data_IF_094247169675
#
_entry.id   IF_094247169675
#
_cell.length_a   1.000
_cell.length_b   1.000
_cell.length_c   1.000
_cell.angle_alpha   90.00
_cell.angle_beta   90.00
_cell.angle_gamma   90.00
#
_symmetry.space_group_name_H-M   'P 1'
#
loop_
_entity.id
_entity.type
_entity.pdbx_description
1 polymer ?
#
# COMPACT_ATOMS: atom_id res chain seq x y z
N UNK A 1 -24.83 -17.82 -3.18
CA UNK A 1 -23.13 -18.77 -3.41
C UNK A 1 -22.50 -17.33 -4.44
N UNK A 2 -22.68 -16.20 -5.21
CA UNK A 2 -22.04 -15.40 -5.96
C UNK A 2 -20.92 -14.47 -5.16
N UNK A 3 -21.17 -14.03 -3.89
CA UNK A 3 -20.28 -13.57 -2.82
C UNK A 3 -18.81 -14.18 -3.47
N UNK A 4 -18.89 -15.15 -2.72
CA UNK A 4 -17.88 -16.35 -2.56
C UNK A 4 -16.80 -16.67 -4.13
N UNK A 5 -17.55 -16.79 -5.47
CA UNK A 5 -16.92 -16.88 -6.79
C UNK A 5 -16.54 -15.20 -6.46
N UNK A 6 -16.69 -13.60 -6.29
CA UNK A 6 -16.40 -13.15 -6.71
C UNK A 6 -15.30 -12.97 -5.82
N UNK A 7 -15.04 -12.93 -4.76
CA UNK A 7 -13.62 -13.02 -3.96
C UNK A 7 -12.71 -13.74 -4.81
N UNK A 8 -12.82 -14.95 -4.89
CA UNK A 8 -12.01 -15.69 -5.71
C UNK A 8 -11.58 -14.90 -6.88
N UNK A 9 -11.84 -14.75 -7.83
CA UNK A 9 -12.32 -13.82 -9.10
C UNK A 9 -11.43 -12.48 -8.77
N UNK A 10 -11.65 -11.91 -7.74
CA UNK A 10 -10.99 -11.04 -7.38
C UNK A 10 -9.24 -11.18 -6.87
N UNK A 11 -8.87 -12.15 -6.04
CA UNK A 11 -7.59 -12.49 -5.70
C UNK A 11 -7.00 -12.73 -7.00
N UNK A 12 -7.48 -13.88 -7.68
CA UNK A 12 -6.54 -13.57 -9.42
C UNK A 12 -6.23 -12.73 -9.97
N UNK A 13 -7.43 -11.59 -10.33
CA UNK A 13 -7.07 -10.11 -10.68
C UNK A 13 -6.16 -9.77 -9.84
N UNK A 14 -6.30 -9.29 -8.78
CA UNK A 14 -5.48 -9.02 -7.80
C UNK A 14 -3.34 -9.49 -7.62
N UNK A 15 -3.72 -10.73 -8.29
CA UNK A 15 -2.60 -11.55 -7.99
C UNK A 15 -1.95 -11.36 -9.55
N UNK A 16 -2.50 -10.94 -10.42
CA UNK A 16 -2.67 -10.55 -11.89
C UNK A 16 -1.49 -9.34 -11.85
N UNK A 17 -2.84 -8.01 -11.33
CA UNK A 17 -2.10 -7.00 -11.35
C UNK A 17 -0.66 -6.88 -10.37
N UNK A 18 -0.92 -6.79 -9.65
CA UNK A 18 0.76 -7.01 -9.00
C UNK A 18 1.70 -7.83 -9.43
N UNK A 19 1.76 -8.53 -10.73
CA UNK A 19 2.85 -8.92 -11.22
C UNK A 19 3.38 -7.46 -11.90
N UNK A 20 2.72 -6.80 -12.06
CA UNK A 20 2.63 -5.57 -13.22
C UNK A 20 3.12 -4.46 -12.03
N UNK A 21 2.16 -4.06 -11.19
CA UNK A 21 2.29 -3.11 -9.95
C UNK A 21 2.25 -3.62 -8.92
N UNK A 22 3.68 -3.94 -8.06
CA UNK A 22 3.92 -4.41 -6.57
C UNK A 22 3.12 -4.09 -5.94
N UNK A 23 2.22 -2.10 -6.06
CA UNK A 23 1.66 -1.51 -5.04
C UNK A 23 -0.03 -1.98 -4.58
N UNK A 24 -0.13 -2.60 -5.72
CA UNK A 24 -1.81 -3.02 -5.91
C UNK A 24 -1.98 -3.96 -4.82
N UNK A 25 -2.95 -3.35 -3.80
CA UNK A 25 -3.53 -4.21 -2.77
C UNK A 25 -4.80 -4.71 -2.55
N UNK A 26 -5.92 -4.34 -3.90
CA UNK A 26 -7.59 -4.40 -3.91
C UNK A 26 -7.58 -4.18 -5.21
N UNK A 27 -8.66 -5.22 -5.82
CA UNK A 27 -9.95 -4.75 -6.78
C UNK A 27 -10.90 -3.89 -6.00
N UNK A 28 -11.08 -2.73 -6.78
CA UNK A 28 -12.06 -1.94 -6.84
C UNK A 28 -13.56 -2.54 -7.71
N UNK A 29 -13.34 -2.61 -8.79
CA UNK A 29 -14.36 -2.56 -9.74
C UNK A 29 -13.50 -3.16 -11.02
N UNK A 30 -14.42 -3.99 -12.23
CA UNK A 30 -14.21 -4.69 -13.12
C UNK A 30 -15.02 -4.42 -13.94
N UNK A 31 -14.54 -4.03 -15.49
CA UNK A 31 -15.63 -4.35 -16.49
C UNK A 31 -14.28 -5.59 -17.40
N UNK A 32 -15.72 -6.20 -18.12
CA UNK A 32 -15.56 -7.56 -18.81
C UNK A 32 -14.37 -7.35 -20.05
N UNK A 33 -14.68 -5.82 -20.65
CA UNK A 33 -14.07 -5.67 -21.78
C UNK A 33 -13.97 -4.19 -22.10
N UNK A 34 -12.73 -3.58 -22.28
CA UNK A 34 -12.56 -2.40 -22.76
C UNK A 34 -11.97 -2.35 -24.06
N UNK A 35 -11.98 -1.22 -24.78
CA UNK A 35 -10.85 -1.27 -25.56
C UNK A 35 -10.34 0.51 -25.68
N UNK A 36 -9.29 0.53 -26.25
CA UNK A 36 -8.61 1.81 -26.29
C UNK A 36 -8.57 2.73 -27.54
N UNK A 37 -8.39 3.90 -28.06
CA UNK A 37 -8.95 5.08 -28.91
C UNK A 37 -7.93 5.55 -28.87
N UNK A 38 -7.24 6.38 -29.65
CA UNK A 38 -6.07 7.75 -29.40
C UNK A 38 -6.30 8.51 -30.50
N UNK A 39 -6.45 9.91 -29.81
CA UNK A 39 -7.21 10.84 -31.89
C UNK A 39 -5.27 11.15 -32.16
N UNK A 40 -5.31 10.83 -33.48
CA UNK A 40 -4.58 11.08 -33.86
C UNK A 40 -5.10 12.87 -34.55
N UNK A 41 -4.12 13.95 -34.67
CA UNK A 41 -4.64 15.47 -35.56
C UNK A 41 -5.59 15.59 -36.68
N UNK A 42 -4.89 14.71 -37.45
CA UNK A 42 -4.73 14.57 -38.95
C UNK A 42 -5.55 13.42 -39.16
N UNK A 43 -6.18 12.16 -38.55
CA UNK A 43 -6.45 11.55 -39.15
C UNK A 43 -7.75 10.97 -37.97
N UNK A 44 -8.16 11.39 -37.09
CA UNK A 44 -9.21 11.43 -36.52
C UNK A 44 -8.97 10.33 -35.22
N UNK A 45 -10.23 9.90 -34.53
CA UNK A 45 -9.71 8.58 -33.63
C UNK A 45 -9.51 7.47 -34.53
N UNK A 46 -8.57 6.91 -33.68
CA UNK A 46 -7.97 5.60 -34.35
C UNK A 46 -8.08 4.50 -33.49
N UNK A 47 -7.99 2.96 -33.49
CA UNK A 47 -8.45 2.31 -32.85
C UNK A 47 -7.06 1.62 -32.04
N UNK A 48 -6.33 1.51 -31.13
CA UNK A 48 -4.93 1.03 -30.68
C UNK A 48 -5.31 -0.43 -31.03
N UNK A 49 -4.23 -1.41 -30.63
CA UNK A 49 -4.30 -2.63 -30.35
C UNK A 49 -4.48 -2.90 -28.75
N UNK A 50 -4.75 -2.05 -27.74
CA UNK A 50 -4.71 -2.11 -26.74
C UNK A 50 -6.54 -2.41 -26.07
N UNK A 51 -6.85 -3.81 -26.15
CA UNK A 51 -8.16 -4.28 -25.60
C UNK A 51 -8.20 -5.80 -24.53
N UNK A 52 -9.09 -5.85 -23.96
CA UNK A 52 -9.41 -6.10 -23.21
C UNK A 52 -10.17 -6.15 -21.55
N UNK A 53 -10.22 -7.18 -20.31
CA UNK A 53 -10.52 -6.48 -19.32
C UNK A 53 -10.07 -5.27 -19.03
N UNK A 54 -10.57 -4.14 -18.08
CA UNK A 54 -10.22 -3.23 -17.34
C UNK A 54 -10.66 -3.49 -16.24
N UNK A 55 -9.76 -3.12 -15.16
CA UNK A 55 -9.93 -3.24 -13.96
C UNK A 55 -9.28 -1.82 -12.88
N UNK A 56 -10.07 -1.76 -12.42
CA UNK A 56 -9.65 -0.34 -10.84
C UNK A 56 -9.61 -1.18 -9.87
N UNK A 57 -8.19 -0.93 -9.50
CA UNK A 57 -7.65 -0.73 -7.68
C UNK A 57 -7.43 -0.13 -7.25
N UNK A 58 -6.92 -0.45 -5.72
CA UNK A 58 -5.87 0.41 -4.80
C UNK A 58 -4.43 -0.06 -4.14
N UNK A 59 -3.77 1.24 -4.77
CA UNK A 59 -2.57 1.10 -4.07
C UNK A 59 -1.96 1.17 -2.89
N UNK A 60 -1.45 1.05 -2.83
CA UNK A 60 -0.46 1.56 -1.29
C UNK A 60 0.54 2.31 -1.06
N UNK A 61 0.37 3.01 -2.01
CA UNK A 61 1.19 4.08 -2.47
C UNK A 61 0.85 5.48 -3.26
N UNK A 62 1.06 6.45 -3.61
CA UNK A 62 0.30 7.54 -3.97
C UNK A 62 1.03 7.39 -5.72
N UNK A 63 -0.17 7.50 -6.48
CA UNK A 63 -1.88 7.83 -6.62
C UNK A 63 -2.25 6.63 -6.00
N UNK A 64 -3.44 6.55 -5.22
CA UNK A 64 -3.78 6.00 -3.98
C UNK A 64 -4.59 5.16 -4.87
N UNK A 65 -4.86 5.27 -6.28
CA UNK A 65 -5.90 4.31 -7.06
C UNK A 65 -5.30 4.25 -8.49
N UNK A 66 -5.16 3.24 -9.29
CA UNK A 66 -4.91 2.80 -10.41
C UNK A 66 -5.91 2.36 -11.07
N UNK A 67 -6.25 2.43 -12.63
CA UNK A 67 -6.88 1.65 -13.41
C UNK A 67 -5.66 0.85 -14.98
N UNK A 68 -6.79 -0.08 -15.17
CA UNK A 68 -5.21 -0.86 -16.13
C UNK A 68 -6.86 -1.40 -16.96
N UNK A 69 -5.82 -1.50 -18.42
CA UNK A 69 -6.68 -2.72 -19.35
C UNK A 69 -5.57 -3.36 -19.32
N UNK A 70 -5.85 -4.90 -19.43
CA UNK A 70 -5.38 -6.34 -19.53
C UNK A 70 -5.16 -6.51 -21.01
N UNK A 71 -3.88 -6.26 -21.69
CA UNK A 71 -4.57 -6.09 -22.74
C UNK A 71 -4.46 -7.69 -23.54
N UNK A 72 -5.15 -8.57 -24.21
CA UNK A 72 -5.49 -9.50 -24.76
C UNK A 72 -4.42 -10.03 -26.08
N UNK A 73 -3.66 -9.16 -26.80
CA UNK A 73 -3.59 -9.14 -27.64
C UNK A 73 -1.65 -9.59 -27.68
N UNK A 74 -0.91 -8.50 -26.53
CA UNK A 74 -0.04 -8.20 -26.39
C UNK A 74 0.34 -8.01 -24.85
N UNK A 75 2.00 -8.59 -24.81
CA UNK A 75 2.43 -8.11 -23.21
C UNK A 75 2.63 -6.33 -23.00
N UNK A 76 1.89 -5.29 -23.86
CA UNK A 76 1.62 -3.82 -23.69
C UNK A 76 0.83 -3.83 -23.09
N UNK A 77 0.18 -3.79 -21.70
CA UNK A 77 -1.07 -3.54 -20.74
C UNK A 77 -0.96 -1.72 -20.56
N UNK A 78 -2.35 -1.25 -20.47
CA UNK A 78 -1.80 0.06 -20.50
C UNK A 78 -2.69 0.12 -18.99
N UNK A 79 -1.69 1.20 -18.31
CA UNK A 79 -1.57 1.43 -16.76
C UNK A 79 -1.95 2.99 -16.82
N UNK A 80 -2.99 3.38 -15.77
CA UNK A 80 -3.15 5.15 -15.99
C UNK A 80 -3.22 5.51 -14.53
N UNK A 81 -2.32 5.94 -13.15
CA UNK A 81 -2.28 6.37 -11.72
C UNK A 81 -3.55 7.21 -12.24
N UNK A 82 -4.30 7.04 -11.04
CA UNK A 82 -5.84 7.92 -10.96
C UNK A 82 -5.14 9.41 -10.06
N UNK A 83 -4.65 10.07 -10.44
CA UNK A 83 -3.91 11.22 -10.20
C UNK A 83 -4.42 12.47 -10.46
N UNK A 84 -4.43 13.41 -9.37
CA UNK A 84 -5.51 14.63 -9.51
C UNK A 84 -5.53 15.34 -10.60
N UNK A 85 -4.18 15.65 -11.42
CA UNK A 85 -4.28 16.17 -12.19
C UNK A 85 -4.72 15.40 -13.69
N UNK A 86 -5.38 14.42 -13.25
CA UNK A 86 -6.12 13.45 -14.15
C UNK A 86 -7.12 14.57 -14.79
N UNK A 87 -7.42 14.49 -16.38
CA UNK A 87 -8.65 14.99 -17.00
C UNK A 87 -9.34 13.87 -17.61
N UNK A 88 -10.40 13.58 -16.73
CA UNK A 88 -10.97 12.71 -17.68
C UNK A 88 -12.95 13.10 -17.79
N UNK A 89 -13.13 13.04 -18.90
CA UNK A 89 -14.49 13.39 -19.65
C UNK A 89 -15.49 12.06 -19.73
N UNK A 90 -16.67 11.71 -18.58
CA UNK A 90 -17.19 10.67 -18.16
C UNK A 90 -18.36 10.55 -18.88
N UNK A 91 -18.62 9.74 -19.77
CA UNK A 91 -19.81 9.14 -20.38
C UNK A 91 -20.20 7.80 -19.86
N UNK A 92 -21.77 7.71 -20.28
CA UNK A 92 -22.61 6.05 -20.36
C UNK A 92 -22.00 5.20 -20.79
N UNK A 93 -20.78 5.37 -22.30
CA UNK A 93 -20.67 4.44 -22.63
C UNK A 93 -19.20 4.47 -23.59
N UNK A 94 -18.60 5.75 -23.06
CA UNK A 94 -16.76 5.63 -22.79
C UNK A 94 -16.70 6.88 -22.03
N UNK A 95 -15.33 6.76 -22.03
CA UNK A 95 -14.46 7.54 -20.80
C UNK A 95 -13.45 8.36 -21.81
N UNK A 96 -13.26 9.37 -22.11
CA UNK A 96 -12.47 10.80 -22.76
C UNK A 96 -11.59 10.72 -21.67
N UNK A 97 -9.67 10.66 -22.01
CA UNK A 97 -9.40 11.04 -21.29
C UNK A 97 -8.08 12.27 -22.21
N UNK A 98 -8.07 13.57 -21.56
CA UNK A 98 -7.14 14.84 -21.93
C UNK A 98 -5.69 14.34 -21.27
N UNK A 99 -4.92 13.92 -22.67
CA UNK A 99 -3.50 14.55 -22.77
C UNK A 99 -2.76 15.40 -23.55
N UNK A 100 -1.83 16.35 -23.06
CA UNK A 100 -1.16 16.97 -23.88
C UNK A 100 -0.53 16.29 -25.07
N UNK A 101 0.03 15.03 -24.91
CA UNK A 101 0.54 14.16 -26.33
C UNK A 101 -0.97 13.70 -27.31
N UNK A 102 -1.93 14.02 -26.52
CA UNK A 102 -2.57 13.26 -27.61
C UNK A 102 -4.25 12.64 -26.44
N UNK A 103 -5.44 12.94 -27.14
CA UNK A 103 -6.29 12.65 -26.07
C UNK A 103 -6.63 10.97 -26.56
N UNK A 104 -7.28 10.17 -25.66
CA UNK A 104 -7.10 8.81 -25.19
C UNK A 104 -8.78 8.48 -25.00
N UNK A 105 -9.54 7.54 -25.81
CA UNK A 105 -11.03 7.47 -25.38
C UNK A 105 -10.64 5.59 -24.60
N UNK A 106 -11.66 5.55 -24.00
CA UNK A 106 -11.61 4.15 -23.35
C UNK A 106 -13.32 3.54 -23.35
N UNK A 107 -13.39 2.78 -24.65
CA UNK A 107 -15.03 2.39 -24.87
C UNK A 107 -14.60 0.98 -24.08
N UNK A 108 -16.12 0.54 -23.34
CA UNK A 108 -16.81 -0.26 -22.46
C UNK A 108 -18.00 -0.84 -23.11
N UNK A 109 -17.90 -2.05 -23.03
CA UNK A 109 -19.85 -3.13 -23.40
C UNK A 109 -20.63 -3.33 -21.89
N UNK A 110 -19.45 -3.19 -20.93
CA UNK A 110 -20.19 -3.68 -19.62
C UNK A 110 -20.23 -2.29 -18.49
N UNK A 111 -20.16 -2.55 -17.37
CA UNK A 111 -19.95 -1.25 -16.60
C UNK A 111 -20.62 0.26 -16.62
N UNK A 112 -21.30 0.29 -16.39
CA UNK A 112 -22.43 1.39 -16.69
C UNK A 112 -21.77 2.82 -15.56
N UNK A 113 -21.73 1.71 -14.18
CA UNK A 113 -21.07 2.34 -13.29
C UNK A 113 -19.71 2.63 -12.83
N UNK A 114 -19.00 2.62 -13.81
CA UNK A 114 -17.51 2.58 -13.56
C UNK A 114 -17.19 4.14 -13.79
N UNK A 115 -17.56 4.84 -15.05
CA UNK A 115 -17.68 6.17 -14.94
C UNK A 115 -17.90 6.68 -13.76
N UNK A 116 -19.03 6.43 -12.98
CA UNK A 116 -19.17 7.31 -11.85
C UNK A 116 -18.27 7.09 -10.53
N UNK A 117 -18.06 5.71 -10.66
CA UNK A 117 -16.72 5.16 -10.01
C UNK A 117 -15.62 5.96 -9.81
N UNK A 118 -14.90 5.62 -11.41
CA UNK A 118 -13.71 7.23 -11.68
C UNK A 118 -13.84 8.35 -11.12
N UNK A 119 -14.81 9.02 -11.29
CA UNK A 119 -15.08 10.38 -11.06
C UNK A 119 -15.29 10.33 -9.44
N UNK A 120 -15.92 9.22 -8.52
CA UNK A 120 -15.69 9.46 -7.63
C UNK A 120 -14.33 9.53 -6.86
N UNK A 121 -13.18 8.44 -6.94
CA UNK A 121 -11.88 8.65 -7.16
C UNK A 121 -11.14 9.89 -7.24
N UNK A 122 -11.20 10.19 -8.74
CA UNK A 122 -10.63 11.26 -8.98
C UNK A 122 -11.40 12.61 -8.01
N UNK A 123 -12.56 12.80 -7.25
CA UNK A 123 -12.66 13.82 -6.53
C UNK A 123 -12.42 13.23 -4.86
N UNK A 124 -11.98 12.51 -4.96
CA UNK A 124 -11.29 11.80 -3.42
C UNK A 124 -9.60 11.85 -3.57
N UNK A 125 -9.01 11.73 -4.62
CA UNK A 125 -7.75 11.75 -4.59
C UNK A 125 -7.48 13.90 -4.61
N UNK A 126 -8.04 14.55 -5.43
CA UNK A 126 -8.08 15.98 -5.24
C UNK A 126 -8.39 16.49 -3.88
N UNK A 127 -9.27 15.62 -3.31
CA UNK A 127 -9.34 16.12 -1.75
C UNK A 127 -8.13 15.89 -0.98
N UNK A 128 -7.55 14.70 -1.19
CA UNK A 128 -6.18 14.11 -0.15
C UNK A 128 -5.22 15.46 0.30
N UNK A 129 -5.11 15.71 1.20
CA UNK A 129 -4.31 16.64 2.00
C UNK A 129 -2.87 16.02 1.80
N UNK A 130 -2.48 16.92 0.34
CA UNK A 130 -0.77 17.29 -0.30
C UNK A 130 -0.32 17.02 1.18
N UNK A 131 0.10 16.30 1.67
CA UNK A 131 1.58 16.46 2.99
C UNK A 131 2.27 17.28 2.02
N UNK A 132 2.42 18.85 2.79
CA UNK A 132 3.53 18.98 2.90
C UNK A 132 4.87 17.84 3.29
N UNK A 133 6.23 17.97 2.51
CA UNK A 133 6.54 16.98 3.09
C UNK A 133 7.09 16.92 4.46
N UNK A 134 6.92 16.32 5.17
CA UNK A 134 7.18 16.45 6.83
C UNK A 134 9.06 16.40 6.42
N UNK A 135 9.51 17.71 6.80
CA UNK A 135 10.72 17.62 6.62
C UNK A 135 11.11 16.55 7.42
N UNK A 136 12.21 15.80 7.62
CA UNK A 136 13.64 15.14 8.04
C UNK A 136 13.44 15.30 9.48
N UNK A 137 13.37 16.91 9.39
CA UNK A 137 13.59 17.35 11.12
C UNK A 137 12.30 17.59 11.76
N UNK A 138 11.18 17.21 11.44
CA UNK A 138 10.06 17.19 12.13
C UNK A 138 9.74 15.49 12.49
N UNK A 139 9.97 14.83 11.78
CA UNK A 139 10.09 13.26 12.24
C UNK A 139 11.71 13.31 13.40
N UNK A 140 12.23 14.02 13.15
CA UNK A 140 13.56 13.45 14.26
C UNK A 140 12.80 14.14 15.13
N UNK A 141 12.35 15.20 15.24
CA UNK A 141 11.77 15.77 16.60
C UNK A 141 10.60 15.01 17.56
N UNK A 142 9.85 14.50 16.58
CA UNK A 142 8.82 13.69 17.07
C UNK A 142 9.64 12.19 17.85
N UNK A 143 10.33 11.32 17.31
CA UNK A 143 11.45 10.25 17.68
C UNK A 143 11.98 10.88 18.94
N UNK A 144 12.50 11.58 18.82
CA UNK A 144 13.19 12.47 20.48
C UNK A 144 12.10 12.79 21.66
N UNK A 145 10.77 12.89 21.21
CA UNK A 145 9.63 13.29 22.12
C UNK A 145 8.98 12.03 22.60
N UNK A 146 9.20 11.01 21.95
CA UNK A 146 8.92 9.82 21.89
C UNK A 146 9.65 8.63 22.75
N UNK A 147 11.18 9.20 22.83
CA UNK A 147 11.82 8.78 23.71
C UNK A 147 12.22 9.58 24.94
N UNK A 148 11.52 10.71 24.59
CA UNK A 148 11.53 11.10 26.30
C UNK A 148 10.69 10.69 27.29
N UNK A 149 9.32 10.56 26.46
CA UNK A 149 7.95 9.37 26.76
C UNK A 149 8.58 8.39 27.84
N UNK A 150 9.45 7.34 26.82
CA UNK A 150 9.79 6.17 27.81
C UNK A 150 10.41 6.53 28.35
N UNK A 151 11.60 7.49 29.05
CA UNK A 151 12.54 7.60 30.00
C UNK A 151 11.78 8.13 31.64
N UNK A 152 10.54 8.72 31.79
CA UNK A 152 9.54 8.76 32.69
C UNK A 152 9.01 8.41 33.29
N UNK A 153 9.23 6.71 32.63
CA UNK A 153 8.30 5.81 33.44
C UNK A 153 9.53 4.66 34.21
N UNK A 154 10.55 4.68 34.52
CA UNK A 154 11.58 4.41 35.17
C UNK A 154 11.79 4.71 36.21
N UNK A 155 10.99 5.36 37.04
CA UNK A 155 11.94 5.44 38.34
C UNK A 155 11.93 3.73 39.31
N UNK A 156 13.56 4.04 40.29
CA UNK A 156 13.51 2.43 40.96
C UNK A 156 12.92 2.24 42.20
N UNK A 157 12.31 1.11 41.99
CA UNK A 157 12.24 1.05 43.61
C UNK A 157 13.03 0.86 44.76
N UNK A 158 12.97 1.93 45.77
CA UNK A 158 14.05 2.23 47.06
C UNK A 158 13.70 1.21 48.18
N UNK A 159 14.22 0.26 48.31
CA UNK A 159 14.70 -0.62 49.97
C UNK A 159 13.68 -0.39 50.58
N UNK A 160 13.97 -1.21 51.84
CA UNK A 160 13.69 -1.97 53.01
C UNK A 160 13.53 -0.88 53.94
N UNK A 161 12.68 -1.74 55.11
CA UNK A 161 13.04 -1.63 56.78
C UNK A 161 11.91 -2.64 56.96
N UNK A 162 12.55 -3.24 58.01
CA UNK A 162 12.11 -4.19 58.78
C UNK A 162 11.30 -5.09 58.87
N UNK A 163 10.75 -6.36 59.75
CA UNK A 163 10.14 -7.55 60.67
C UNK A 163 9.61 -7.40 61.60
N UNK A 164 8.97 -8.23 61.71
CA UNK A 164 9.01 -9.50 62.79
C UNK A 164 8.47 -10.86 62.59
N UNK A 165 9.85 -11.71 62.56
CA UNK A 165 9.67 -13.41 63.14
C UNK A 165 8.65 -14.56 63.30
N UNK A 166 8.79 -15.16 62.75
CA UNK A 166 8.88 -16.73 63.37
C UNK A 166 9.08 -17.58 62.48
N UNK A 167 10.16 -19.05 63.03
CA UNK A 167 11.11 -19.75 62.56
C UNK A 167 10.76 -20.89 61.36
N UNK A 168 11.54 -21.82 60.85
CA UNK A 168 11.99 -23.08 61.52
C UNK A 168 11.69 -23.99 59.72
N UNK A 169 13.47 -24.25 59.32
CA UNK A 169 13.32 -25.44 59.29
C UNK A 169 13.35 -26.18 57.86
N UNK A 170 14.31 -27.17 57.56
CA UNK A 170 14.65 -27.80 56.29
C UNK A 170 14.92 -27.29 54.90
N UNK A 171 16.39 -27.24 54.56
CA UNK A 171 16.80 -27.99 54.50
C UNK A 171 17.61 -28.65 53.03
N UNK A 172 18.43 -28.66 52.16
CA UNK A 172 18.69 -29.73 51.33
C UNK A 172 18.97 -29.10 49.82
N UNK A 173 20.54 -28.69 49.47
CA UNK A 173 21.18 -29.15 48.40
C UNK A 173 20.84 -29.43 46.85
N UNK A 174 22.13 -28.55 46.44
CA UNK A 174 22.28 -28.87 44.65
C UNK A 174 21.63 -28.27 43.93
N UNK A 175 21.99 -27.55 42.66
CA UNK A 175 23.13 -28.04 42.08
C UNK A 175 23.88 -26.76 41.07
N UNK A 176 24.96 -26.73 41.67
CA UNK A 176 26.14 -27.20 40.51
C UNK A 176 25.53 -26.35 38.86
N UNK A 177 26.68 -25.10 38.39
CA UNK A 177 27.85 -25.41 37.36
C UNK A 177 28.68 -24.22 36.89
N UNK A 178 29.65 -24.10 37.06
CA UNK A 178 31.07 -24.24 36.44
C UNK A 178 30.61 -22.65 35.28
N UNK A 179 32.11 -21.43 36.37
CA UNK A 179 32.22 -20.38 35.62
C UNK A 179 33.63 -21.20 34.68
N UNK A 180 33.20 -20.47 33.78
CA UNK A 180 34.97 -19.86 32.81
C UNK A 180 35.20 -18.14 32.46
N UNK A 181 35.83 -17.87 33.62
CA UNK A 181 36.41 -16.19 33.26
C UNK A 181 37.41 -16.49 32.75
N UNK A 182 38.37 -15.91 31.38
CA UNK A 182 39.42 -15.81 30.97
C UNK A 182 39.85 -14.84 31.06
N UNK A 183 41.25 -14.86 31.92
CA UNK A 183 42.61 -14.23 31.66
C UNK A 183 43.17 -13.29 32.95
N UNK A 184 44.02 -13.21 33.36
CA UNK A 184 45.64 -12.71 32.76
C UNK A 184 46.70 -12.91 33.95
N UNK A 185 47.95 -13.19 32.87
CA UNK A 185 49.05 -13.31 33.14
C UNK A 185 50.15 -12.23 34.17
N UNK A 186 50.67 -12.75 34.63
CA UNK A 186 52.41 -12.00 34.87
C UNK A 186 53.33 -12.64 35.65
N UNK A 187 54.63 -13.13 35.07
CA UNK A 187 55.80 -13.22 35.87
C UNK A 187 55.80 -13.92 37.19
N UNK A 188 57.02 -14.98 37.23
CA UNK A 188 58.52 -15.05 36.92
C UNK A 188 59.50 -14.30 37.70
N UNK A 189 59.77 -14.97 38.80
CA UNK A 189 61.40 -15.12 39.19
C UNK A 189 61.47 -16.59 39.56
#
# INVERSE_FOLDING_TARGET
MEASTRKTIDALNLASVQRIDPCAVSIIDRCTYASLYSYAKNEGWQKTEIEGPMLVYRRADHPTHSFIIANRHSRQDFIEPISATLQLCLKSSYIMMKKPEGNLLFKFKSGEDMPAMLQKLLCEERQLPRGRAVSADQVEKQLLFDQAAKQKNTEPLKKFVAEPTITSNFSCMRCLFFSVFVNTSILVT
#
